data_IF_527922753572
#
_entry.id   IF_527922753572
#
_cell.length_a   1.000
_cell.length_b   1.000
_cell.length_c   1.000
_cell.angle_alpha   90.00
_cell.angle_beta   90.00
_cell.angle_gamma   90.00
#
_symmetry.space_group_name_H-M   'P 1'
#
loop_
_entity.id
_entity.type
_entity.pdbx_description
1 polymer ?
#
# COMPACT_ATOMS: atom_id res chain seq x y z
N UNK A 1 -4.81 -27.79 -23.65
CA UNK A 1 -5.10 -27.61 -22.34
C UNK A 1 -3.71 -27.06 -21.37
N UNK A 2 -4.08 -26.18 -20.62
CA UNK A 2 -3.16 -26.00 -19.72
C UNK A 2 -2.98 -26.89 -18.49
N UNK A 3 -1.63 -27.68 -18.09
CA UNK A 3 -1.42 -29.01 -17.47
C UNK A 3 -1.67 -28.70 -15.95
N UNK A 4 -2.71 -29.32 -15.04
CA UNK A 4 -2.66 -29.27 -13.41
C UNK A 4 -1.86 -28.06 -12.29
N UNK A 5 -0.57 -28.70 -12.94
CA UNK A 5 0.34 -27.76 -12.87
C UNK A 5 0.82 -26.57 -12.52
N UNK A 6 0.06 -25.97 -13.77
CA UNK A 6 -0.12 -24.22 -14.09
C UNK A 6 -0.75 -23.69 -13.46
N UNK A 7 -2.46 -24.30 -13.21
CA UNK A 7 -3.12 -23.95 -12.35
C UNK A 7 -3.29 -23.83 -11.06
N UNK A 8 -2.41 -24.79 -10.74
CA UNK A 8 -2.04 -24.70 -9.16
C UNK A 8 -1.22 -23.46 -8.64
N UNK A 9 0.16 -22.88 -10.22
CA UNK A 9 0.98 -21.88 -9.78
C UNK A 9 -0.13 -20.52 -9.96
N UNK A 10 -0.67 -20.79 -10.54
CA UNK A 10 -1.69 -19.33 -10.85
C UNK A 10 -2.78 -19.13 -9.57
N UNK A 11 -2.96 -20.12 -9.24
CA UNK A 11 -3.77 -19.86 -8.34
C UNK A 11 -2.69 -19.89 -6.81
N UNK A 12 -1.72 -20.29 -6.56
CA UNK A 12 -0.84 -19.19 -6.10
C UNK A 12 -0.24 -18.14 -5.91
N UNK A 13 -0.38 -17.39 -6.98
CA UNK A 13 0.45 -16.60 -7.72
C UNK A 13 -0.71 -15.65 -7.45
N UNK A 14 -2.02 -15.61 -7.64
CA UNK A 14 -2.91 -15.07 -7.45
C UNK A 14 -3.80 -14.70 -6.06
N UNK A 15 -3.60 -15.99 -5.31
CA UNK A 15 -3.49 -15.30 -3.39
C UNK A 15 -2.49 -14.27 -2.90
N UNK A 16 -0.97 -15.21 -3.32
CA UNK A 16 0.31 -14.21 -2.98
C UNK A 16 -0.13 -12.85 -3.63
N UNK A 17 -0.67 -12.44 -4.56
CA UNK A 17 -0.80 -10.85 -4.73
C UNK A 17 -1.87 -10.46 -4.19
N UNK A 18 -2.83 -11.25 -3.64
CA UNK A 18 -3.82 -10.28 -2.56
C UNK A 18 -3.12 -10.61 -1.36
N UNK A 19 -2.89 -11.36 -1.13
CA UNK A 19 -2.41 -11.28 0.10
C UNK A 19 -0.80 -9.98 0.54
N UNK A 20 -0.13 -10.04 -0.46
CA UNK A 20 0.77 -8.72 -0.26
C UNK A 20 -0.01 -7.72 -0.37
N UNK A 21 -1.27 -7.16 -1.35
CA UNK A 21 -1.39 -6.29 -1.14
C UNK A 21 -2.84 -6.05 -0.16
N UNK A 22 -3.10 -6.92 0.36
CA UNK A 22 -4.19 -6.84 1.95
C UNK A 22 -2.93 -6.55 2.84
N UNK A 23 -1.73 -7.26 3.00
CA UNK A 23 -0.96 -6.55 3.65
C UNK A 23 -0.45 -5.37 3.77
N UNK A 24 0.01 -4.40 2.85
CA UNK A 24 0.00 -3.45 2.55
C UNK A 24 -0.84 -2.47 2.92
N UNK A 25 -2.17 -2.58 2.46
CA UNK A 25 -3.61 -1.62 2.97
C UNK A 25 -3.73 -1.68 4.52
N UNK A 26 -3.70 -3.05 5.04
CA UNK A 26 -3.37 -2.81 6.30
C UNK A 26 -2.64 -2.38 7.37
N UNK A 27 -1.47 -2.42 6.76
CA UNK A 27 -0.45 -1.51 7.10
C UNK A 27 -0.18 0.09 7.16
N UNK A 28 -0.72 0.21 5.83
CA UNK A 28 -1.40 1.64 5.35
C UNK A 28 -2.71 2.20 6.26
N UNK A 29 -3.42 1.37 6.57
CA UNK A 29 -4.61 1.82 7.38
C UNK A 29 -4.39 1.67 9.09
N UNK A 30 -3.42 0.96 9.23
CA UNK A 30 -2.83 0.78 10.49
C UNK A 30 -1.98 2.53 11.09
N UNK A 31 -1.30 2.83 9.78
CA UNK A 31 -0.54 4.20 9.90
C UNK A 31 -1.50 4.94 9.94
N UNK A 32 -1.77 5.13 8.76
CA UNK A 32 -3.17 6.11 8.59
C UNK A 32 -3.45 6.85 10.30
N UNK A 33 -4.37 5.68 10.69
CA UNK A 33 -5.39 5.81 11.97
C UNK A 33 -4.41 5.91 13.20
N UNK A 34 -2.92 4.95 13.21
CA UNK A 34 -2.16 6.16 14.67
C UNK A 34 -1.25 7.30 14.29
N UNK A 35 -1.98 7.68 13.19
CA UNK A 35 -1.18 9.07 12.58
C UNK A 35 -1.97 10.20 13.03
N UNK A 36 -3.16 9.79 12.68
CA UNK A 36 -4.49 10.44 13.70
C UNK A 36 -4.74 10.31 14.72
N UNK A 37 -4.74 9.35 15.69
CA UNK A 37 -4.35 8.98 16.97
C UNK A 37 -3.01 10.03 17.62
N UNK A 38 -2.19 10.05 16.99
CA UNK A 38 -0.95 10.96 17.57
C UNK A 38 -1.36 12.23 17.73
N UNK A 39 -2.58 12.67 16.39
CA UNK A 39 -3.20 14.06 16.66
C UNK A 39 -3.49 14.11 17.89
N UNK A 40 -4.62 13.60 18.75
CA UNK A 40 -5.72 13.78 19.64
C UNK A 40 -4.91 13.02 20.97
N UNK A 41 -3.79 12.36 21.01
CA UNK A 41 -3.15 11.90 21.73
C UNK A 41 -1.79 11.33 21.30
N UNK A 42 -0.75 12.56 21.49
CA UNK A 42 0.40 12.27 21.02
C UNK A 42 1.73 10.91 22.13
N UNK A 43 0.97 10.71 22.80
CA UNK A 43 1.66 9.46 23.90
C UNK A 43 0.69 8.72 23.64
N UNK A 44 -0.07 7.98 23.25
CA UNK A 44 -1.04 6.74 22.99
C UNK A 44 -0.01 5.34 22.72
N UNK A 45 1.52 5.70 21.57
CA UNK A 45 2.45 4.69 21.62
C UNK A 45 2.85 3.67 23.22
N UNK A 46 3.14 4.83 24.28
CA UNK A 46 3.13 4.81 25.32
C UNK A 46 2.66 3.42 26.00
N UNK A 47 1.66 3.33 25.27
CA UNK A 47 0.50 1.93 26.31
C UNK A 47 1.03 0.66 25.48
N UNK A 48 1.88 0.74 23.91
CA UNK A 48 2.71 0.18 23.49
C UNK A 48 4.00 -0.79 24.41
N UNK A 49 4.70 0.79 24.79
CA UNK A 49 6.13 0.12 25.60
C UNK A 49 6.68 -0.96 26.61
N UNK A 50 5.37 -0.80 27.11
CA UNK A 50 5.28 -2.08 28.30
C UNK A 50 4.72 -2.95 28.58
N UNK A 51 4.37 -3.58 27.07
CA UNK A 51 3.43 -4.60 27.07
C UNK A 51 3.94 -5.65 26.25
N UNK A 52 3.76 -6.97 25.60
CA UNK A 52 4.27 -7.75 25.44
C UNK A 52 4.35 -7.47 23.79
N UNK A 53 3.33 -6.91 23.88
CA UNK A 53 2.78 -6.01 22.53
C UNK A 53 3.91 -5.29 21.83
N UNK A 54 5.05 -4.44 22.64
CA UNK A 54 6.16 -3.73 22.88
C UNK A 54 6.61 -3.30 20.63
N UNK A 55 6.59 -4.73 20.40
CA UNK A 55 6.83 -4.44 19.05
C UNK A 55 6.21 -3.89 17.99
N UNK A 56 5.08 -4.05 17.89
CA UNK A 56 3.72 -3.07 17.01
C UNK A 56 4.22 -2.20 17.25
N UNK A 57 4.58 -1.17 18.46
CA UNK A 57 5.49 0.22 18.47
C UNK A 57 6.10 0.98 17.55
N UNK A 58 6.47 -0.31 16.26
CA UNK A 58 7.20 0.14 14.95
C UNK A 58 6.58 -0.02 13.60
N UNK A 59 5.30 -0.10 14.08
CA UNK A 59 4.58 -0.28 13.14
C UNK A 59 3.19 0.88 12.98
N UNK A 60 3.19 1.12 14.25
CA UNK A 60 2.02 2.70 14.63
C UNK A 60 2.98 3.41 14.63
N UNK A 61 2.83 5.08 14.91
CA UNK A 61 3.38 6.38 15.00
C UNK A 61 3.78 6.55 15.93
N UNK A 62 4.89 6.81 16.01
CA UNK A 62 6.05 6.49 17.76
C UNK A 62 6.89 7.67 17.10
N UNK A 63 7.27 8.24 18.25
CA UNK A 63 9.15 9.01 18.20
C UNK A 63 10.23 8.16 17.90
N UNK A 64 11.25 8.63 17.25
CA UNK A 64 12.50 7.57 17.57
C UNK A 64 12.94 7.29 19.02
N UNK A 65 13.51 6.43 19.25
CA UNK A 65 13.71 6.05 20.43
C UNK A 65 15.32 5.86 20.37
N UNK A 66 15.84 6.20 19.12
CA UNK A 66 17.58 6.32 18.86
C UNK A 66 17.95 4.95 18.31
N UNK A 67 17.07 3.88 18.24
CA UNK A 67 17.38 2.54 17.28
C UNK A 67 17.21 2.91 15.79
N UNK A 68 18.09 2.14 14.74
CA UNK A 68 17.38 1.96 13.48
C UNK A 68 16.21 1.92 13.36
N UNK A 69 15.41 0.61 14.22
CA UNK A 69 14.12 0.77 13.67
C UNK A 69 13.23 1.41 14.27
N UNK A 70 13.59 2.94 15.54
CA UNK A 70 12.46 3.44 15.83
C UNK A 70 12.98 4.90 14.43
N UNK A 71 14.54 4.97 13.93
CA UNK A 71 14.45 5.65 13.51
C UNK A 71 13.79 5.37 11.82
N UNK A 72 13.72 3.86 11.21
CA UNK A 72 12.66 3.65 9.91
C UNK A 72 11.48 3.57 10.22
N UNK A 73 11.03 3.67 11.74
CA UNK A 73 9.32 4.01 11.86
C UNK A 73 9.18 5.36 11.81
N UNK A 74 9.80 6.56 12.38
CA UNK A 74 9.63 7.68 12.31
C UNK A 74 10.06 8.77 10.85
N UNK A 75 10.71 8.43 10.44
CA UNK A 75 11.21 8.18 8.90
C UNK A 75 11.16 8.25 7.42
N UNK A 76 11.01 6.62 7.82
CA UNK A 76 11.01 5.84 6.32
C UNK A 76 10.11 5.06 6.05
N UNK A 77 9.14 4.65 7.04
CA UNK A 77 7.71 3.85 7.07
C UNK A 77 6.93 4.80 5.62
N UNK A 78 6.85 5.74 5.10
CA UNK A 78 6.20 6.62 4.65
C UNK A 78 7.03 6.20 2.75
N UNK A 79 7.74 5.56 3.00
CA UNK A 79 8.23 4.37 1.79
C UNK A 79 7.02 3.54 1.49
N UNK A 80 6.15 3.29 2.55
CA UNK A 80 4.78 2.10 2.09
C UNK A 80 3.93 2.85 1.70
N UNK A 81 3.73 4.06 2.17
CA UNK A 81 2.07 4.84 2.05
C UNK A 81 2.03 4.66 0.97
N UNK A 82 2.42 5.36 -0.71
CA UNK A 82 2.24 5.40 -2.19
C UNK A 82 1.88 3.66 -2.52
N UNK A 83 2.93 3.00 -1.97
CA UNK A 83 2.63 1.29 -2.29
C UNK A 83 1.35 0.43 -1.74
N UNK A 84 0.86 1.08 -0.33
CA UNK A 84 -0.02 0.71 0.27
C UNK A 84 -1.58 1.41 -0.39
N UNK A 85 -1.38 2.86 -0.56
CA UNK A 85 -2.58 3.13 -1.51
C UNK A 85 -2.54 2.62 -2.41
N UNK A 86 -1.73 2.07 -3.79
CA UNK A 86 -2.18 1.70 -4.52
C UNK A 86 -2.45 0.30 -4.85
N UNK A 87 -2.03 -0.41 -3.84
CA UNK A 87 -2.45 -1.72 -3.06
C UNK A 87 -3.70 -1.74 -3.32
N UNK A 88 -4.42 -0.23 -2.44
CA UNK A 88 -6.42 -0.51 -2.51
C UNK A 88 -6.60 0.06 -3.54
N UNK A 89 -6.41 0.43 -4.43
CA UNK A 89 -7.01 0.71 -5.93
C UNK A 89 -6.55 -0.80 -6.33
N UNK A 90 -5.51 -1.47 -6.43
CA UNK A 90 -5.50 -2.48 -7.29
C UNK A 90 -5.94 -4.01 -6.47
N UNK A 91 -6.67 -3.80 -5.35
CA UNK A 91 -7.24 -4.43 -5.07
C UNK A 91 -8.89 -4.21 -5.60
N UNK A 92 -9.54 -2.71 -5.35
CA UNK A 92 -10.50 -2.61 -5.99
C UNK A 92 -10.89 -2.97 -7.37
N UNK A 93 -9.82 -3.03 -8.53
CA UNK A 93 -9.49 -3.57 -9.69
C UNK A 93 -9.76 -5.31 -9.39
N UNK A 94 -9.21 -5.62 -8.89
CA UNK A 94 -9.09 -7.53 -8.60
C UNK A 94 -10.77 -7.69 -8.39
N UNK A 95 -11.82 -6.95 -7.46
CA UNK A 95 -13.09 -7.68 -6.71
C UNK A 95 -13.73 -6.49 -7.81
N UNK A 96 -13.42 -5.41 -8.51
CA UNK A 96 -14.10 -5.17 -9.35
C UNK A 96 -15.20 -5.43 -10.56
N UNK A 97 -16.01 -4.99 -11.17
CA UNK A 97 -16.60 -5.87 -12.54
C UNK A 97 -15.77 -6.39 -13.54
N UNK A 98 -16.33 -6.84 -14.63
CA UNK A 98 -15.48 -7.66 -15.84
C UNK A 98 -14.08 -9.10 -15.45
N UNK A 99 -13.85 -9.22 -16.69
CA UNK A 99 -13.05 -10.72 -16.62
C UNK A 99 -11.29 -10.25 -16.31
N UNK A 100 -10.65 -11.31 -15.82
CA UNK A 100 -9.68 -11.39 -15.21
C UNK A 100 -8.83 -10.12 -16.18
N UNK A 101 -8.78 -10.53 -17.50
CA UNK A 101 -7.84 -9.75 -18.22
C UNK A 101 -8.22 -8.78 -18.62
N UNK A 102 -9.43 -7.91 -18.51
CA UNK A 102 -9.70 -6.63 -18.62
C UNK A 102 -9.36 -5.92 -17.25
N UNK A 103 -9.53 -6.36 -16.57
CA UNK A 103 -8.85 -5.82 -15.14
C UNK A 103 -7.56 -5.44 -14.90
N UNK A 104 -6.73 -6.62 -15.39
CA UNK A 104 -5.43 -6.47 -15.44
C UNK A 104 -4.58 -5.56 -16.69
N UNK A 105 -5.42 -5.61 -18.08
CA UNK A 105 -5.34 -4.61 -18.54
C UNK A 105 -5.18 -2.99 -18.24
N UNK A 106 -6.57 -2.70 -17.79
CA UNK A 106 -7.01 -1.75 -17.12
C UNK A 106 -6.25 -1.14 -16.09
N UNK A 107 -5.33 -2.02 -14.81
CA UNK A 107 -5.04 -1.81 -14.03
C UNK A 107 -3.26 -1.69 -14.82
N UNK A 108 -2.74 -2.26 -15.60
CA UNK A 108 -1.80 -2.37 -16.43
C UNK A 108 -1.15 -0.94 -17.07
N UNK A 109 -2.17 -0.39 -17.40
CA UNK A 109 -1.85 1.13 -18.07
C UNK A 109 -1.39 1.38 -17.61
N UNK A 110 0.33 1.91 -17.99
CA UNK A 110 1.12 2.86 -17.80
C UNK A 110 0.67 4.27 -16.85
N UNK A 111 -0.22 4.70 -18.32
CA UNK A 111 -0.83 6.12 -17.75
C UNK A 111 -1.63 6.34 -16.33
N UNK A 112 -2.67 5.31 -16.29
CA UNK A 112 -3.38 5.18 -14.91
C UNK A 112 -2.86 4.65 -14.03
N UNK A 113 -1.32 4.14 -13.98
CA UNK A 113 -0.55 3.93 -12.81
C UNK A 113 0.23 5.43 -12.44
N UNK A 114 0.41 6.00 -13.34
CA UNK A 114 1.35 7.12 -13.16
C UNK A 114 0.63 8.25 -12.91
N UNK A 115 -1.11 8.22 -13.08
CA UNK A 115 -1.68 9.14 -12.83
C UNK A 115 -1.92 9.11 -11.39
N UNK A 116 -2.19 7.52 -10.86
CA UNK A 116 -2.46 7.15 -9.40
C UNK A 116 -1.24 7.38 -8.19
N UNK A 117 -0.43 6.99 -8.83
CA UNK A 117 1.08 7.41 -7.96
C UNK A 117 1.51 8.96 -7.80
N UNK A 118 1.07 9.41 -9.02
CA UNK A 118 1.38 11.00 -8.90
C UNK A 118 -0.05 11.80 -7.82
N UNK A 119 -1.33 11.47 -7.96
CA UNK A 119 -2.35 12.07 -6.88
C UNK A 119 -1.84 11.14 -5.84
N UNK A 120 -1.43 10.51 -5.27
CA UNK A 120 -0.38 9.84 -3.78
C UNK A 120 0.59 11.21 -3.66
N UNK A 121 1.33 11.09 -4.44
CA UNK A 121 2.48 11.61 -4.37
C UNK A 121 2.64 13.34 -4.32
N UNK A 122 1.41 14.24 -4.76
CA UNK A 122 0.91 15.14 -4.93
C UNK A 122 0.02 15.18 -3.05
N UNK A 123 -0.64 14.31 -3.06
CA UNK A 123 -1.23 14.25 -1.77
C UNK A 123 -0.79 13.97 -0.68
N UNK A 124 0.57 13.55 -0.15
CA UNK A 124 1.79 13.38 0.66
C UNK A 124 2.51 14.84 0.41
N UNK A 125 3.14 15.20 -0.93
CA UNK A 125 3.52 16.48 -0.62
C UNK A 125 2.74 18.03 -0.27
N UNK A 126 1.44 17.79 -0.38
CA UNK A 126 0.71 18.58 0.39
C UNK A 126 0.67 18.57 1.67
N UNK A 127 0.18 17.34 2.38
CA UNK A 127 0.25 17.29 4.08
C UNK A 127 1.46 17.67 4.42
N UNK A 128 2.98 16.92 3.84
CA UNK A 128 4.19 18.05 4.12
C UNK A 128 4.45 19.33 4.47
N UNK A 129 3.89 19.76 3.03
CA UNK A 129 3.67 21.29 3.15
C UNK A 129 2.68 21.93 4.36
N UNK A 130 1.62 21.27 4.71
CA UNK A 130 1.30 21.60 5.73
C UNK A 130 1.95 21.53 6.74
N UNK A 131 2.60 20.67 7.25
CA UNK A 131 3.03 20.79 8.19
C UNK A 131 4.10 21.08 8.57
N UNK A 132 4.98 22.01 7.24
CA UNK A 132 6.22 22.64 7.48
C UNK A 132 5.72 24.28 7.65
N UNK A 133 4.18 24.92 6.97
CA UNK A 133 3.86 25.99 6.55
C UNK A 133 2.69 26.48 7.26
N UNK A 134 1.88 25.77 7.88
CA UNK A 134 0.89 25.71 8.51
C UNK A 134 -0.23 26.02 7.34
N UNK A 135 -0.35 26.15 5.87
CA UNK A 135 -1.17 26.55 4.89
C UNK A 135 -2.20 26.10 5.30
N UNK A 136 -2.99 25.13 5.69
CA UNK A 136 -4.19 24.52 5.63
C UNK A 136 -4.82 24.52 6.70
N UNK A 137 -4.22 24.58 7.88
CA UNK A 137 -4.66 24.80 9.48
C UNK A 137 -5.19 23.24 9.38
N UNK A 138 -4.36 22.48 8.97
CA UNK A 138 -4.65 21.09 9.46
C UNK A 138 -4.07 20.81 10.91
N UNK A 139 -3.76 21.29 11.77
CA UNK A 139 -2.67 20.86 13.02
C UNK A 139 -1.95 19.97 12.87
N UNK A 140 -1.29 19.59 11.91
CA UNK A 140 -0.12 18.49 11.29
C UNK A 140 0.62 18.96 11.26
N UNK A 141 1.37 18.69 12.85
CA UNK A 141 3.20 18.83 13.47
C UNK A 141 4.09 17.70 12.75
N UNK A 142 5.20 17.77 12.65
CA UNK A 142 6.08 17.00 12.41
C UNK A 142 6.55 16.91 13.73
N UNK A 143 6.75 14.73 13.86
CA UNK A 143 7.12 14.33 14.66
C UNK A 143 8.58 14.50 15.14
N UNK A 144 9.05 14.75 16.23
CA UNK A 144 10.69 14.59 16.51
C UNK A 144 10.98 13.78 16.23
N UNK A 145 12.05 13.90 15.16
CA UNK A 145 13.07 13.07 14.56
C UNK A 145 12.73 12.80 13.07
N UNK A 146 11.55 13.54 12.62
CA UNK A 146 11.34 14.00 11.10
C UNK A 146 12.34 15.12 10.51
N UNK A 147 12.68 14.59 9.23
CA UNK A 147 12.86 15.85 8.65
C UNK A 147 11.94 16.24 7.46
N UNK A 148 11.96 17.36 6.66
CA UNK A 148 10.77 17.73 5.82
C UNK A 148 11.33 17.27 4.37
N UNK A 149 12.49 17.39 4.27
CA UNK A 149 13.36 17.01 3.21
C UNK A 149 14.11 15.66 3.03
N UNK A 150 13.72 14.73 4.40
CA UNK A 150 13.71 12.93 4.00
C UNK A 150 12.72 12.35 4.16
N UNK A 151 11.18 13.23 4.68
CA UNK A 151 9.43 12.76 4.15
C UNK A 151 9.52 13.13 2.34
N UNK A 152 10.07 14.25 1.50
CA UNK A 152 9.80 14.10 0.33
C UNK A 152 10.61 13.27 -0.18
N UNK A 153 11.78 12.84 0.00
CA UNK A 153 12.61 12.02 -0.45
C UNK A 153 11.94 10.57 -0.51
N UNK A 154 11.67 10.39 0.90
CA UNK A 154 11.07 9.04 1.26
C UNK A 154 9.35 8.76 0.33
N UNK A 155 8.72 9.76 0.26
CA UNK A 155 7.73 10.20 -1.03
C UNK A 155 8.28 9.88 -2.17
N UNK A 156 9.04 10.41 -2.68
CA UNK A 156 9.86 10.25 -3.79
C UNK A 156 10.07 8.88 -4.25
N UNK A 157 10.86 7.86 -2.98
CA UNK A 157 11.27 6.58 -3.36
C UNK A 157 10.03 5.75 -3.17
N UNK A 158 8.82 6.16 -2.67
CA UNK A 158 8.03 5.57 -2.02
C UNK A 158 7.21 5.53 -3.53
N UNK A 159 7.35 6.34 -4.19
CA UNK A 159 6.26 6.36 -5.76
C UNK A 159 7.34 5.73 -6.69
N UNK A 160 8.59 5.52 -6.44
CA UNK A 160 9.54 4.52 -7.34
C UNK A 160 8.97 2.85 -7.23
N UNK A 161 9.41 2.94 -5.20
CA UNK A 161 8.92 1.63 -5.26
C UNK A 161 7.58 0.70 -5.42
N UNK A 162 6.22 1.93 -5.38
CA UNK A 162 5.03 0.92 -5.85
C UNK A 162 4.99 1.30 -7.28
N UNK A 163 5.67 2.09 -8.03
CA UNK A 163 5.61 1.23 -9.43
C UNK A 163 6.07 -0.22 -9.77
N UNK A 164 7.17 -0.43 -9.48
CA UNK A 164 7.63 -2.01 -8.81
C UNK A 164 6.97 -2.55 -8.30
N UNK A 165 6.19 -2.93 -7.36
CA UNK A 165 5.73 -3.85 -5.94
C UNK A 165 4.33 -3.93 -6.86
N UNK A 166 3.74 -2.63 -7.17
CA UNK A 166 2.20 -2.85 -7.89
C UNK A 166 3.00 -3.93 -9.09
N UNK A 167 3.53 -2.97 -9.62
CA UNK A 167 3.95 -3.85 -11.41
C UNK A 167 4.08 -5.40 -11.29
N UNK A 168 4.13 -6.12 -9.95
CA UNK A 168 4.65 -7.18 -9.71
C UNK A 168 3.25 -7.96 -9.15
N UNK A 169 2.36 -7.22 -8.80
CA UNK A 169 1.23 -7.98 -8.92
C UNK A 169 0.22 -8.90 -9.87
N UNK A 170 -0.17 -9.37 -9.44
CA UNK A 170 -0.57 -10.59 -10.84
C UNK A 170 -2.24 -10.59 -10.52
N UNK A 171 -3.07 -10.63 -11.39
CA UNK A 171 -4.12 -10.71 -11.68
C UNK A 171 -4.81 -12.02 -12.51
N UNK A 172 -3.98 -13.06 -11.70
CA UNK A 172 -4.81 -14.33 -11.21
C UNK A 172 -5.74 -15.23 -10.31
N UNK A 173 -6.48 -16.39 -10.75
CA UNK A 173 -7.25 -16.93 -9.92
C UNK A 173 -7.04 -17.42 -8.81
N UNK A 174 -8.24 -17.41 -7.92
CA UNK A 174 -7.73 -17.19 -6.55
C UNK A 174 -8.47 -18.66 -6.14
N UNK A 175 -9.50 -19.50 -7.13
CA UNK A 175 -10.46 -20.62 -6.78
C UNK A 175 -10.38 -21.18 -8.15
N UNK A 176 -10.50 -23.02 -8.01
CA UNK A 176 -10.91 -23.60 -9.52
C UNK A 176 -12.00 -22.70 -10.02
N UNK A 177 -13.25 -22.82 -9.72
CA UNK A 177 -14.35 -22.15 -9.87
C UNK A 177 -13.94 -21.06 -10.87
N UNK A 178 -12.97 -19.75 -10.67
CA UNK A 178 -12.35 -19.16 -11.46
C UNK A 178 -11.90 -19.15 -13.01
N UNK A 179 -10.83 -20.69 -12.53
CA UNK A 179 -10.30 -21.03 -13.69
C UNK A 179 -11.29 -21.37 -14.44
N UNK A 180 -12.43 -22.77 -14.50
CA UNK A 180 -13.18 -23.20 -14.80
C UNK A 180 -14.18 -22.23 -15.57
N UNK A 181 -14.79 -21.10 -15.27
CA UNK A 181 -15.25 -19.80 -15.33
C UNK A 181 -14.00 -18.62 -16.84
N UNK A 182 -13.38 -18.88 -16.57
CA UNK A 182 -12.36 -18.87 -17.60
C UNK A 182 -12.72 -19.33 -18.97
N UNK A 183 -12.57 -20.52 -18.51
CA UNK A 183 -12.47 -21.75 -19.58
C UNK A 183 -13.33 -21.84 -20.80
N UNK A 184 -14.99 -21.71 -19.83
CA UNK A 184 -16.06 -21.38 -20.28
C UNK A 184 -15.92 -19.97 -21.37
N UNK A 185 -15.78 -19.27 -20.97
CA UNK A 185 -15.67 -17.69 -21.56
C UNK A 185 -14.91 -17.63 -22.72
N UNK A 186 -13.59 -18.77 -22.74
CA UNK A 186 -12.90 -18.69 -24.14
C UNK A 186 -13.26 -19.46 -25.00
N UNK A 187 -13.88 -20.80 -24.49
CA UNK A 187 -14.75 -21.59 -25.23
C UNK A 187 -15.69 -20.78 -26.10
N UNK A 188 -16.74 -19.23 -25.28
CA UNK A 188 -17.70 -18.83 -26.14
C UNK A 188 -17.40 -17.51 -27.28
N UNK A 189 -15.86 -17.25 -26.78
CA UNK A 189 -15.53 -15.90 -27.34
C UNK A 189 -14.68 -16.88 -29.14
N UNK A 190 -15.66 -16.23 -30.41
CA UNK A 190 -15.58 -17.12 -31.45
C UNK A 190 -13.98 -16.13 -31.80
N UNK A 191 -13.25 -17.20 -32.56
CA UNK A 191 -12.07 -16.77 -32.97
C UNK A 191 -11.70 -15.87 -34.20
#
# INVERSE_FOLDING_TARGET
MPTPSNDQQRLRAGRLSVGVAAVLVTIGALRFATDTLYEFNPHYWRALTDTPLGLLRYVVRAPSDGTWLGDLNAQFFKLLSIPAGLALVWLGHRFGSGTLETKAQNFRDPVIRAVWIASFLAGFTLIELDKQLSLFGMGSVMVAGESAWLNHLAHLASAAAAWVLTGALRFEPLTQAEIDLQRELDELEPA
#
